data_IF_753779435160
#
_entry.id   IF_753779435160
#
_cell.length_a   1.000
_cell.length_b   1.000
_cell.length_c   1.000
_cell.angle_alpha   90.00
_cell.angle_beta   90.00
_cell.angle_gamma   90.00
#
_symmetry.space_group_name_H-M   'P 1'
#
loop_
_entity.id
_entity.type
_entity.pdbx_description
1 polymer ?
#
# COMPACT_ATOMS: atom_id res chain seq x y z
N UNK A 1 -3.71 -1.45 11.06
CA UNK A 1 -4.44 -2.68 11.61
C UNK A 1 -5.89 -2.74 10.98
N UNK A 2 -6.58 -4.20 10.75
CA UNK A 2 -7.46 -4.87 10.28
C UNK A 2 -8.42 -5.55 11.97
N UNK A 3 -9.46 -4.86 12.04
CA UNK A 3 -10.41 -5.27 13.42
C UNK A 3 -11.05 -6.44 12.53
N UNK A 4 -11.47 -7.35 13.22
CA UNK A 4 -12.39 -8.05 12.89
C UNK A 4 -14.09 -8.06 14.04
N UNK A 5 -14.63 -7.01 13.07
CA UNK A 5 -15.61 -6.97 14.12
C UNK A 5 -17.17 -7.93 13.91
N UNK A 6 -16.97 -9.46 13.16
CA UNK A 6 -17.95 -10.43 12.98
C UNK A 6 -17.54 -11.32 13.56
N UNK A 7 -18.89 -12.00 13.87
CA UNK A 7 -18.66 -13.07 14.53
C UNK A 7 -18.11 -14.59 14.44
N UNK A 8 -17.35 -14.26 12.59
CA UNK A 8 -16.50 -15.18 11.64
C UNK A 8 -15.14 -15.18 11.94
N UNK A 9 -14.83 -16.23 11.37
CA UNK A 9 -13.32 -16.04 10.59
C UNK A 9 -12.87 -15.21 9.94
N UNK A 10 -11.96 -14.38 9.52
CA UNK A 10 -11.51 -13.40 8.22
C UNK A 10 -10.31 -14.10 7.62
N UNK A 11 -10.00 -14.31 6.30
CA UNK A 11 -8.83 -14.47 5.88
C UNK A 11 -8.64 -13.39 5.12
N UNK A 12 -7.17 -12.69 6.12
CA UNK A 12 -6.61 -11.30 5.26
C UNK A 12 -5.31 -11.76 4.26
N UNK A 13 -5.54 -11.07 3.00
CA UNK A 13 -4.43 -11.73 2.00
C UNK A 13 -3.73 -10.55 2.24
N UNK A 14 -2.31 -10.13 2.41
CA UNK A 14 -1.88 -8.82 2.41
C UNK A 14 -0.57 -9.69 0.81
N UNK A 15 -0.42 -8.41 -0.67
CA UNK A 15 0.38 -8.65 -1.11
C UNK A 15 1.54 -7.37 -1.48
N UNK A 16 2.03 -7.60 -1.78
CA UNK A 16 2.91 -6.73 -2.42
C UNK A 16 4.30 -6.10 -1.31
N UNK A 17 4.42 -4.77 -1.29
CA UNK A 17 5.71 -3.85 -0.45
C UNK A 17 4.90 -4.45 1.10
N UNK A 18 3.67 -4.91 1.52
CA UNK A 18 3.43 -4.71 2.64
C UNK A 18 4.38 -6.03 4.14
N UNK A 19 4.68 -5.35 5.23
CA UNK A 19 5.11 -6.25 6.11
C UNK A 19 4.33 -5.99 7.11
N UNK A 20 5.27 -7.06 8.07
CA UNK A 20 5.04 -6.92 9.41
C UNK A 20 6.03 -6.77 10.30
N UNK A 21 6.47 -5.36 10.88
CA UNK A 21 7.44 -5.10 11.94
C UNK A 21 7.16 -5.50 13.14
N UNK A 22 8.12 -6.51 13.59
CA UNK A 22 7.95 -6.79 15.17
C UNK A 22 9.50 -6.55 15.97
N UNK A 23 9.44 -5.93 16.99
CA UNK A 23 10.50 -5.26 17.95
C UNK A 23 11.82 -5.51 17.44
N UNK A 24 11.89 -7.11 17.07
CA UNK A 24 12.99 -7.61 17.61
C UNK A 24 13.74 -8.34 16.16
N UNK A 25 13.01 -8.28 15.13
CA UNK A 25 12.94 -8.94 14.10
C UNK A 25 13.13 -8.28 12.54
N UNK A 26 14.03 -8.50 11.39
CA UNK A 26 13.88 -8.03 10.62
C UNK A 26 12.43 -8.15 9.54
N UNK A 27 11.86 -6.62 8.90
CA UNK A 27 10.38 -6.83 8.74
C UNK A 27 10.50 -8.00 7.70
N UNK A 28 9.28 -8.00 7.69
CA UNK A 28 8.60 -9.34 7.00
C UNK A 28 7.66 -9.55 5.84
N UNK A 29 7.49 -10.12 5.11
CA UNK A 29 5.96 -10.25 4.14
C UNK A 29 4.88 -10.30 4.87
N UNK A 30 3.89 -9.86 4.64
CA UNK A 30 2.88 -9.77 5.55
C UNK A 30 1.76 -11.18 5.12
N UNK A 31 1.95 -11.98 3.90
CA UNK A 31 1.13 -12.70 3.92
C UNK A 31 -0.02 -13.09 3.48
N UNK A 32 -0.51 -14.16 4.45
CA UNK A 32 -1.59 -14.85 4.58
C UNK A 32 -1.90 -14.58 6.27
N UNK A 33 -2.93 -14.29 6.42
CA UNK A 33 -3.00 -14.07 8.21
C UNK A 33 -5.14 -14.60 8.07
N UNK A 34 -5.36 -15.70 9.46
CA UNK A 34 -6.30 -15.50 9.82
C UNK A 34 -7.00 -15.25 11.08
N UNK A 35 -7.50 -13.89 11.11
CA UNK A 35 -8.44 -13.17 12.12
C UNK A 35 -9.75 -13.91 12.72
N UNK A 36 -9.29 -14.08 13.84
CA UNK A 36 -10.33 -14.65 14.26
C UNK A 36 -11.75 -13.66 15.14
N UNK A 37 -13.08 -13.72 15.54
CA UNK A 37 -13.91 -12.96 15.80
C UNK A 37 -13.87 -12.17 16.74
N UNK A 38 -13.60 -11.30 16.43
CA UNK A 38 -13.38 -10.29 18.01
C UNK A 38 -11.68 -10.00 17.91
N UNK A 39 -10.62 -10.81 17.49
CA UNK A 39 -9.29 -10.41 17.04
C UNK A 39 -8.94 -9.13 16.42
N UNK A 40 -7.85 -8.67 15.85
CA UNK A 40 -7.24 -7.78 15.10
C UNK A 40 -6.04 -8.44 14.46
N UNK A 41 -5.72 -7.71 13.30
CA UNK A 41 -4.47 -8.23 12.91
C UNK A 41 -3.21 -7.86 13.35
N UNK A 42 -2.12 -7.71 13.47
CA UNK A 42 -0.81 -6.88 13.99
C UNK A 42 -0.91 -6.21 12.94
N UNK A 43 -0.19 -5.02 13.00
CA UNK A 43 0.33 -4.05 12.23
C UNK A 43 1.22 -4.01 11.24
N UNK A 44 0.06 -3.70 9.78
CA UNK A 44 1.01 -4.01 8.50
C UNK A 44 1.50 -2.86 7.75
N UNK A 45 2.57 -2.11 7.58
CA UNK A 45 2.76 -1.32 7.15
C UNK A 45 3.64 -1.21 5.56
N UNK A 46 3.02 -0.21 4.75
CA UNK A 46 3.71 -0.40 3.60
C UNK A 46 4.63 0.37 3.37
N UNK A 47 6.45 -0.56 2.78
CA UNK A 47 7.07 -0.31 2.99
C UNK A 47 8.07 -1.02 1.54
N UNK A 48 9.24 -0.13 1.60
CA UNK A 48 10.21 -0.50 0.17
C UNK A 48 10.98 0.34 0.69
N UNK A 49 12.73 0.12 0.19
CA UNK A 49 13.95 0.30 0.18
C UNK A 49 14.10 1.44 -1.68
N UNK A 50 14.55 2.81 -1.40
CA UNK A 50 14.39 3.16 -2.51
C UNK A 50 16.45 3.55 -2.12
N UNK A 51 16.76 3.35 -3.37
CA UNK A 51 18.28 4.12 -3.67
C UNK A 51 18.48 5.57 -3.17
N UNK A 52 19.10 6.53 -3.34
CA UNK A 52 19.29 8.11 -3.18
C UNK A 52 18.81 8.25 -5.27
N UNK A 53 19.28 7.33 -5.97
CA UNK A 53 19.07 7.52 -7.35
C UNK A 53 17.32 7.62 -7.79
N UNK A 54 16.89 6.60 -7.17
CA UNK A 54 15.13 6.45 -7.35
C UNK A 54 14.49 7.69 -6.78
N UNK A 55 15.23 8.12 -5.79
CA UNK A 55 14.03 9.33 -5.15
C UNK A 55 14.26 10.25 -5.55
N UNK A 56 15.40 10.64 -6.73
CA UNK A 56 15.96 11.71 -7.29
C UNK A 56 15.34 11.96 -8.78
N UNK A 57 15.02 10.58 -9.12
CA UNK A 57 13.92 10.41 -10.32
C UNK A 57 12.84 10.60 -10.06
N UNK A 58 12.17 10.32 -9.05
CA UNK A 58 10.52 11.14 -8.66
C UNK A 58 11.02 12.76 -8.20
N UNK A 59 11.58 12.85 -7.85
CA UNK A 59 12.13 14.58 -7.59
C UNK A 59 12.14 15.13 -9.33
N UNK A 60 12.18 14.34 -10.01
CA UNK A 60 12.62 14.91 -11.06
C UNK A 60 11.77 15.09 -12.23
N UNK A 61 10.68 13.98 -12.05
CA UNK A 61 9.14 13.61 -12.63
C UNK A 61 8.36 14.33 -12.28
N UNK A 62 8.40 15.13 -10.89
CA UNK A 62 7.51 15.77 -10.04
C UNK A 62 8.06 17.38 -10.84
N UNK A 63 8.92 18.02 -11.03
CA UNK A 63 9.36 19.11 -11.77
C UNK A 63 8.86 19.38 -13.06
N UNK A 64 8.82 17.80 -13.54
CA UNK A 64 8.33 17.70 -15.15
C UNK A 64 6.90 18.05 -15.60
N UNK A 65 6.54 17.84 -14.21
CA UNK A 65 5.05 17.69 -13.83
C UNK A 65 4.04 16.26 -14.55
N UNK A 66 5.06 15.02 -14.35
CA UNK A 66 4.82 13.99 -14.38
C UNK A 66 4.52 12.89 -13.93
N UNK A 67 4.17 11.86 -13.40
CA UNK A 67 3.95 10.41 -12.54
C UNK A 67 5.19 10.13 -12.64
N UNK A 68 4.75 10.16 -10.64
CA UNK A 68 6.35 9.58 -10.31
C UNK A 68 6.88 7.97 -10.12
N UNK A 69 7.92 7.93 -10.64
CA UNK A 69 7.92 6.70 -11.21
C UNK A 69 8.00 5.25 -10.04
N UNK A 70 8.45 5.51 -8.94
CA UNK A 70 9.48 4.97 -8.17
C UNK A 70 8.15 5.09 -6.90
N UNK A 71 7.11 4.02 -6.55
CA UNK A 71 6.06 3.83 -5.65
C UNK A 71 6.35 2.81 -4.88
N UNK A 72 5.51 2.29 -4.01
CA UNK A 72 5.76 1.30 -2.75
C UNK A 72 3.81 1.08 -2.79
N UNK A 73 3.57 -0.11 -3.10
CA UNK A 73 2.52 -0.65 -3.62
C UNK A 73 1.97 -1.99 -2.60
N UNK A 74 0.91 -1.96 -2.31
CA UNK A 74 0.31 -2.70 -1.53
C UNK A 74 -1.25 -3.15 -1.67
N UNK A 75 -1.25 -4.43 -1.54
CA UNK A 75 -3.21 -5.03 -1.78
C UNK A 75 -3.66 -6.00 -0.36
N UNK A 76 -4.60 -4.81 -0.01
CA UNK A 76 -4.95 -5.74 1.08
C UNK A 76 -6.53 -6.61 0.79
N UNK A 77 -6.36 -7.97 0.87
CA UNK A 77 -7.97 -8.74 0.60
C UNK A 77 -8.39 -9.34 1.87
N UNK A 78 -10.03 -9.14 1.91
CA UNK A 78 -10.47 -9.92 3.51
C UNK A 78 -11.28 -10.57 2.60
N UNK A 79 -12.03 -11.78 3.07
CA UNK A 79 -12.83 -12.77 2.94
C UNK A 79 -13.84 -13.59 3.94
N UNK A 80 -14.32 -13.87 4.41
CA UNK A 80 -15.44 -15.03 5.04
C UNK A 80 -15.16 -16.11 3.96
N UNK A 81 -15.45 -17.21 5.23
CA UNK A 81 -15.27 -18.73 4.46
C UNK A 81 -17.12 -19.18 3.93
N UNK A 82 -17.85 -18.10 4.10
CA UNK A 82 -18.92 -18.41 3.14
C UNK A 82 -19.33 -16.99 2.45
N UNK A 83 -18.18 -16.46 2.31
CA UNK A 83 -18.05 -15.62 1.52
C UNK A 83 -18.22 -16.12 -0.77
N UNK A 84 -19.68 -16.43 -1.10
CA UNK A 84 -19.75 -16.46 -2.35
C UNK A 84 -19.54 -15.24 -3.05
N UNK A 85 -17.91 -15.49 -3.42
CA UNK A 85 -17.13 -14.58 -4.16
C UNK A 85 -17.10 -12.78 -3.79
N UNK A 86 -17.44 -12.45 -2.49
CA UNK A 86 -17.58 -11.26 -2.15
C UNK A 86 -15.96 -10.86 -1.04
N UNK A 87 -15.11 -10.99 -1.73
CA UNK A 87 -13.82 -10.71 -0.85
C UNK A 87 -13.89 -8.88 -0.97
N UNK A 88 -13.54 -8.46 0.37
CA UNK A 88 -12.96 -6.84 0.10
C UNK A 88 -11.49 -6.83 -0.26
N UNK A 89 -11.73 -5.52 -0.85
CA UNK A 89 -10.34 -5.36 -1.76
C UNK A 89 -9.93 -3.97 -1.52
N UNK A 90 -8.15 -3.83 -1.13
CA UNK A 90 -7.97 -2.23 -0.83
C UNK A 90 -6.83 -2.62 -1.67
N UNK A 91 -6.49 -1.41 -2.52
CA UNK A 91 -5.29 -1.02 -3.45
C UNK A 91 -4.52 0.26 -2.43
N UNK A 92 -2.90 -0.01 -2.11
CA UNK A 92 -2.55 0.89 -1.35
C UNK A 92 -1.48 1.18 -2.51
N UNK A 93 -1.38 2.65 -2.23
CA UNK A 93 0.21 3.28 -2.96
C UNK A 93 0.55 4.17 -1.47
N UNK A 94 1.58 4.78 -1.77
CA UNK A 94 2.61 5.34 -1.24
C UNK A 94 3.79 5.85 -2.49
N UNK A 95 3.81 7.30 -2.26
CA UNK A 95 4.79 7.41 -3.05
C UNK A 95 5.29 9.30 -2.52
N UNK A 96 6.55 9.50 -3.15
CA UNK A 96 6.99 11.38 -2.64
C UNK A 96 8.40 11.24 -3.12
N UNK A 97 8.61 12.71 -2.80
CA UNK A 97 10.34 13.56 -2.76
C UNK A 97 10.87 13.27 -2.08
N UNK A 98 11.00 12.43 -1.06
CA UNK A 98 11.87 12.96 0.36
C UNK A 98 13.35 13.44 -0.24
N UNK A 99 13.52 13.79 -1.07
CA UNK A 99 14.81 14.31 -1.48
C UNK A 99 14.99 15.57 -1.98
N UNK A 100 15.71 16.28 -1.91
CA UNK A 100 15.95 17.91 -2.96
C UNK A 100 17.48 17.64 -3.17
N UNK A 101 17.89 18.68 -4.58
CA UNK A 101 19.11 18.63 -5.37
C UNK A 101 19.65 19.45 -4.01
N UNK A 102 21.25 19.31 -3.72
CA UNK A 102 21.88 20.18 -2.81
C UNK A 102 22.14 21.50 -3.72
N UNK A 103 22.42 22.69 -3.57
CA UNK A 103 21.84 23.87 -4.60
C UNK A 103 23.72 24.11 -4.70
N UNK A 104 24.38 24.68 -5.67
CA UNK A 104 25.33 24.93 -6.50
C UNK A 104 26.04 23.98 -6.32
N UNK A 105 25.86 22.74 -6.41
CA UNK A 105 26.67 21.04 -6.38
C UNK A 105 25.66 19.75 -7.18
N UNK A 106 26.26 19.89 -8.62
CA UNK A 106 25.29 18.69 -9.21
C UNK A 106 25.69 17.32 -8.91
N UNK A 107 24.44 16.23 -8.93
CA UNK A 107 24.78 15.09 -8.87
C UNK A 107 24.44 14.79 -6.90
N UNK A 108 24.46 15.94 -6.03
CA UNK A 108 24.05 15.93 -4.58
C UNK A 108 22.90 15.97 -4.49
N UNK A 109 22.49 14.85 -3.47
CA UNK A 109 20.95 14.68 -3.20
C UNK A 109 21.02 15.28 -1.53
N UNK A 110 20.32 15.71 -1.02
CA UNK A 110 20.09 15.76 0.55
C UNK A 110 18.54 15.23 0.98
N UNK A 111 18.39 14.56 1.98
CA UNK A 111 17.40 14.78 2.71
C UNK A 111 16.66 15.93 2.77
N UNK A 112 14.90 16.43 2.51
CA UNK A 112 14.29 17.23 2.11
C UNK A 112 14.61 17.37 3.85
N UNK A 113 14.39 19.00 4.12
CA UNK A 113 14.92 19.22 5.17
C UNK A 113 13.68 18.57 6.25
N UNK A 114 12.75 18.81 5.95
CA UNK A 114 11.53 18.65 6.73
C UNK A 114 11.24 17.28 7.29
N UNK A 115 11.84 16.90 8.18
CA UNK A 115 11.73 15.36 8.93
C UNK A 115 10.28 14.83 9.33
N UNK A 116 10.10 13.36 9.21
CA UNK A 116 8.96 12.81 9.87
C UNK A 116 8.13 13.19 11.09
N UNK A 117 8.93 13.53 12.13
CA UNK A 117 8.82 14.57 13.15
C UNK A 117 8.84 16.00 13.98
N UNK A 118 8.53 16.90 12.73
CA UNK A 118 9.05 18.42 12.45
C UNK A 118 7.76 19.04 11.51
N UNK A 119 6.98 19.22 12.23
CA UNK A 119 5.89 19.60 10.80
C UNK A 119 5.58 18.24 9.97
N UNK A 120 4.04 18.75 9.04
CA UNK A 120 3.63 17.90 8.67
C UNK A 120 4.52 17.08 7.35
N UNK A 121 5.21 15.85 7.91
CA UNK A 121 6.43 15.20 7.04
C UNK A 121 5.17 14.63 5.81
N UNK A 122 4.18 14.53 6.15
CA UNK A 122 2.96 14.36 4.98
C UNK A 122 3.12 15.53 3.29
N UNK A 123 4.11 16.68 3.28
CA UNK A 123 4.21 17.64 1.92
C UNK A 123 5.02 16.89 1.21
N UNK A 124 6.54 16.14 2.26
CA UNK A 124 6.85 15.03 0.59
C UNK A 124 6.38 13.35 0.05
N UNK A 125 5.60 12.83 0.73
CA UNK A 125 4.47 12.36 0.54
C UNK A 125 3.22 11.97 0.06
N UNK A 126 3.00 11.56 -1.19
CA UNK A 126 1.55 11.41 -1.50
C UNK A 126 1.32 10.36 -1.49
N UNK A 127 0.24 10.02 -0.58
CA UNK A 127 -0.98 8.95 -0.48
C UNK A 127 -2.08 8.89 -0.50
N UNK A 128 -2.63 7.18 -0.47
CA UNK A 128 -4.10 7.18 -0.27
C UNK A 128 -4.29 7.20 1.51
N UNK A 129 -4.87 8.03 2.30
CA UNK A 129 -5.30 7.83 3.54
C UNK A 129 -5.85 6.26 4.18
N UNK A 130 -6.86 6.46 3.40
CA UNK A 130 -8.02 5.06 3.20
C UNK A 130 -8.38 4.88 1.83
N UNK A 131 -8.11 4.14 0.61
CA UNK A 131 -8.33 3.73 -0.38
C UNK A 131 -9.96 3.25 -0.12
N UNK A 132 -10.75 3.88 -1.49
CA UNK A 132 -12.43 2.98 -1.36
C UNK A 132 -12.26 1.67 -1.28
N UNK A 133 -13.20 0.91 0.12
CA UNK A 133 -13.47 -0.19 -0.19
C UNK A 133 -14.19 -0.89 -1.58
N UNK A 134 -13.62 -1.78 -1.85
CA UNK A 134 -14.00 -2.32 -3.23
C UNK A 134 -14.56 -3.86 -2.99
N UNK A 135 -16.17 -4.02 -3.47
CA UNK A 135 -16.52 -5.67 -3.06
C UNK A 135 -16.35 -5.79 -4.13
N UNK A 136 -15.07 -7.01 -4.58
CA UNK A 136 -15.21 -7.65 -5.60
C UNK A 136 -16.45 -8.38 -6.82
N UNK A 137 -17.26 -8.27 -6.08
CA UNK A 137 -18.55 -8.95 -6.94
C UNK A 137 -19.08 -7.73 -7.75
N UNK A 138 -18.64 -6.43 -7.29
CA UNK A 138 -19.11 -4.94 -8.35
C UNK A 138 -17.66 -4.63 -9.35
N UNK A 139 -16.74 -4.89 -8.89
CA UNK A 139 -14.92 -4.55 -9.53
C UNK A 139 -14.78 -4.73 -10.81
N UNK A 140 -15.85 -6.16 -11.09
CA UNK A 140 -15.62 -6.59 -12.75
C UNK A 140 -16.76 -5.46 -13.25
N UNK A 141 -17.87 -5.75 -13.37
CA UNK A 141 -18.46 -4.98 -13.55
C UNK A 141 -18.23 -3.24 -13.63
N UNK A 142 -17.64 -2.54 -12.67
CA UNK A 142 -16.95 -1.15 -13.16
C UNK A 142 -16.06 -0.54 -13.30
N UNK A 143 -15.24 -2.02 -14.03
CA UNK A 143 -13.63 -2.42 -14.73
C UNK A 143 -13.92 -2.50 -16.08
N UNK A 144 -15.00 -3.09 -16.47
CA UNK A 144 -15.22 -3.78 -17.75
C UNK A 144 -15.12 -5.04 -17.75
N UNK A 145 -14.46 -5.57 -17.30
CA UNK A 145 -13.95 -7.08 -17.45
C UNK A 145 -14.52 -7.85 -17.88
N UNK A 146 -14.49 -8.68 -19.23
CA UNK A 146 -15.23 -9.35 -18.95
C UNK A 146 -14.77 -10.55 -18.72
N UNK A 147 -15.69 -11.29 -17.57
CA UNK A 147 -15.94 -12.41 -16.95
C UNK A 147 -16.24 -13.81 -17.88
N UNK A 148 -14.90 -15.03 -17.48
CA UNK A 148 -15.33 -15.79 -18.20
C UNK A 148 -16.50 -16.43 -18.41
N UNK A 149 -17.19 -17.03 -19.10
CA UNK A 149 -18.42 -17.74 -19.10
C UNK A 149 -18.78 -18.99 -18.49
N UNK A 150 -20.03 -18.46 -17.73
CA UNK A 150 -20.05 -19.53 -16.55
C UNK A 150 -20.00 -21.06 -17.66
N UNK A 151 -19.20 -22.05 -17.47
CA UNK A 151 -19.24 -23.48 -17.73
C UNK A 151 -20.89 -24.30 -17.45
N UNK A 152 -21.38 -24.08 -18.38
CA UNK A 152 -22.44 -24.56 -18.88
C UNK A 152 -22.49 -25.95 -18.31
N UNK A 153 -23.39 -26.64 -17.65
CA UNK A 153 -23.76 -27.69 -17.38
C UNK A 153 -25.50 -28.26 -17.06
#
# INVERSE_FOLDING_TARGET
>A
MLENLSDRRLEARFEGDLVIVDDNTRPSAAGVMVIEPSDSSPEVYLQRDFTIKQLSENFLAREANEELPHKVLGTVMVADDRDNGSTDRWDLTLTGCPVVPVPDHDGLWMIAPWHISEGSGLRTLEHTLLPPRQRIHWVSRARQMQLPAPDGT
#
